data_IF_782534170373
#
_entry.id   IF_782534170373
#
_cell.length_a   1.000
_cell.length_b   1.000
_cell.length_c   1.000
_cell.angle_alpha   90.00
_cell.angle_beta   90.00
_cell.angle_gamma   90.00
#
_symmetry.space_group_name_H-M   'P 1'
#
loop_
_entity.id
_entity.type
_entity.pdbx_description
1 polymer ?
#
# COMPACT_ATOMS: atom_id res chain seq x y z
N UNK A 1 1.16 -0.35 8.14
CA UNK A 1 1.60 -1.41 7.24
C UNK A 1 2.60 -0.94 6.60
N UNK A 2 2.57 0.12 5.82
CA UNK A 2 3.05 0.44 4.58
C UNK A 2 5.02 1.27 5.70
N UNK A 3 5.00 1.81 6.87
CA UNK A 3 5.41 2.55 8.10
C UNK A 3 6.70 1.33 8.48
N UNK A 4 6.71 -0.05 8.56
CA UNK A 4 7.38 -0.53 9.19
C UNK A 4 8.22 -1.42 7.78
N UNK A 5 7.78 -1.25 6.70
CA UNK A 5 8.53 -1.74 5.87
C UNK A 5 9.74 -0.63 5.40
N UNK A 6 8.98 0.92 5.52
CA UNK A 6 10.00 2.26 5.47
C UNK A 6 10.95 2.42 6.43
N UNK A 7 10.42 1.81 7.32
CA UNK A 7 11.41 2.44 8.69
C UNK A 7 12.34 1.09 9.79
N UNK A 8 13.39 1.89 10.07
CA UNK A 8 14.41 0.77 10.69
C UNK A 8 13.83 0.83 12.44
N UNK A 9 13.31 2.00 13.09
CA UNK A 9 13.13 1.44 14.61
C UNK A 9 14.28 2.62 15.20
N UNK A 10 14.87 2.90 14.39
CA UNK A 10 16.17 4.03 14.86
C UNK A 10 15.84 5.33 14.14
N UNK A 11 15.73 6.40 15.31
CA UNK A 11 15.32 7.59 14.92
C UNK A 11 16.29 8.56 14.20
N UNK A 12 17.55 8.18 14.31
CA UNK A 12 18.67 8.92 13.66
C UNK A 12 18.71 8.20 12.28
N UNK A 13 18.69 7.21 11.81
CA UNK A 13 18.14 6.85 10.64
C UNK A 13 17.29 6.68 9.99
N UNK A 14 16.01 7.34 10.87
CA UNK A 14 14.79 7.30 9.59
C UNK A 14 14.71 8.93 10.04
N UNK A 15 15.09 9.54 10.22
CA UNK A 15 15.22 11.36 10.19
C UNK A 15 14.59 11.71 9.26
N UNK A 16 15.13 11.05 8.04
CA UNK A 16 14.45 11.48 6.32
C UNK A 16 12.82 11.08 6.38
N UNK A 17 13.03 10.12 6.18
CA UNK A 17 12.12 9.30 6.42
C UNK A 17 10.73 10.00 7.33
N UNK A 18 10.94 10.38 8.83
CA UNK A 18 10.11 10.85 9.59
C UNK A 18 9.61 12.32 9.37
N UNK A 19 10.77 13.02 8.29
CA UNK A 19 10.50 14.23 7.53
C UNK A 19 9.25 14.58 6.69
N UNK A 20 9.26 13.13 5.94
CA UNK A 20 8.73 13.37 4.74
C UNK A 20 7.31 12.49 5.34
N UNK A 21 6.95 11.66 6.05
CA UNK A 21 5.79 11.29 6.67
C UNK A 21 5.33 12.42 7.29
N UNK A 22 5.86 13.57 7.83
CA UNK A 22 5.17 14.82 8.44
C UNK A 22 4.25 15.51 7.57
N UNK A 23 4.31 15.49 5.83
CA UNK A 23 3.93 15.71 4.98
C UNK A 23 2.70 14.93 4.53
N UNK A 24 2.35 13.67 4.87
CA UNK A 24 1.62 12.91 4.37
C UNK A 24 0.31 12.77 5.68
N UNK A 25 -0.76 12.49 4.63
CA UNK A 25 -1.96 11.62 5.55
C UNK A 25 -1.56 9.97 6.59
N UNK A 26 -1.33 10.08 7.41
CA UNK A 26 -1.59 8.63 7.26
C UNK A 26 -2.69 7.48 8.04
N UNK A 27 -2.97 6.82 7.01
CA UNK A 27 -3.85 5.79 7.90
C UNK A 27 -3.32 5.18 8.59
N UNK A 28 -3.66 5.57 10.25
CA UNK A 28 -3.21 4.33 10.92
C UNK A 28 -3.57 3.39 11.61
N UNK A 29 -5.53 2.94 11.00
CA UNK A 29 -5.92 1.28 11.45
C UNK A 29 -6.16 0.78 9.58
N UNK A 30 -6.27 -0.59 10.28
CA UNK A 30 -6.89 -1.36 8.96
C UNK A 30 -8.27 -2.00 9.75
N UNK A 31 -9.59 -1.98 9.29
CA UNK A 31 -10.32 -2.36 9.35
C UNK A 31 -10.64 -4.11 8.95
N UNK A 32 -11.04 -4.87 9.54
CA UNK A 32 -11.72 -6.17 9.25
C UNK A 32 -12.09 -6.21 8.09
N UNK A 33 -12.61 -5.46 7.10
CA UNK A 33 -13.39 -5.36 5.95
C UNK A 33 -12.18 -4.97 4.98
N UNK A 34 -11.20 -4.12 5.03
CA UNK A 34 -10.25 -3.43 4.11
C UNK A 34 -9.13 -4.71 4.29
N UNK A 35 -9.15 -5.53 5.53
CA UNK A 35 -8.59 -6.79 5.62
C UNK A 35 -8.79 -7.89 4.73
N UNK A 36 -10.49 -8.43 4.62
CA UNK A 36 -11.17 -9.15 4.02
C UNK A 36 -10.84 -8.70 1.86
N UNK A 37 -10.83 -7.60 2.20
CA UNK A 37 -10.71 -6.99 0.56
C UNK A 37 -9.59 -7.46 0.07
N UNK A 38 -8.30 -7.13 0.83
CA UNK A 38 -7.49 -7.36 0.30
C UNK A 38 -7.02 -8.54 0.51
N UNK A 39 -7.60 -9.45 1.01
CA UNK A 39 -7.06 -11.30 1.49
C UNK A 39 -7.57 -11.82 -0.07
N UNK A 40 -8.75 -10.93 -0.64
CA UNK A 40 -9.31 -11.09 -1.78
C UNK A 40 -8.68 -10.62 -3.13
N UNK A 41 -7.97 -9.66 -3.40
CA UNK A 41 -7.22 -8.99 -4.24
C UNK A 41 -6.16 -10.25 -4.53
N UNK A 42 -5.68 -10.89 -3.42
CA UNK A 42 -4.06 -11.43 -3.64
C UNK A 42 -4.52 -12.61 -4.21
N UNK A 43 -5.57 -13.18 -3.42
CA UNK A 43 -5.98 -14.32 -3.93
C UNK A 43 -6.53 -14.65 -6.02
N UNK A 44 -6.56 -13.31 -5.89
CA UNK A 44 -7.05 -13.44 -7.25
C UNK A 44 -5.93 -12.84 -8.20
N UNK A 45 -5.47 -11.95 -7.62
CA UNK A 45 -3.86 -11.59 -8.34
C UNK A 45 -2.94 -12.89 -8.35
N UNK A 46 -2.85 -14.00 -7.35
CA UNK A 46 -2.18 -15.10 -7.10
C UNK A 46 -0.58 -14.30 -6.96
N UNK A 47 -0.23 -12.73 -7.07
CA UNK A 47 0.77 -12.31 -6.34
C UNK A 47 0.90 -11.35 -5.52
N UNK A 48 1.79 -10.83 -4.88
CA UNK A 48 1.96 -9.58 -4.06
C UNK A 48 2.09 -9.78 -2.54
N UNK A 49 2.71 -8.69 -1.73
CA UNK A 49 2.31 -9.27 -0.29
C UNK A 49 1.49 -8.90 0.15
N UNK A 50 1.28 -9.27 1.67
CA UNK A 50 0.06 -8.62 2.32
C UNK A 50 -0.16 -7.15 2.62
N UNK A 51 1.07 -6.28 2.85
CA UNK A 51 0.93 -5.19 2.35
C UNK A 51 0.74 -4.24 0.97
N UNK A 52 1.29 -4.88 0.34
CA UNK A 52 0.76 -4.51 -1.17
C UNK A 52 -0.90 -4.32 -1.36
N UNK A 53 -1.49 -5.70 -1.42
CA UNK A 53 -3.06 -5.97 -1.26
C UNK A 53 -3.60 -4.65 -0.48
N UNK A 54 -3.21 -4.64 0.96
CA UNK A 54 -3.72 -3.70 1.44
C UNK A 54 -3.74 -2.15 1.18
N UNK A 55 -2.39 -1.87 0.60
CA UNK A 55 -2.56 -0.17 -0.45
C UNK A 55 -3.07 -0.30 -1.10
N UNK A 56 -3.75 -1.69 -2.25
CA UNK A 56 -4.58 -1.39 -3.30
C UNK A 56 -5.79 -1.31 -3.06
N UNK A 57 -6.04 -2.23 -1.65
CA UNK A 57 -7.97 -1.99 -1.12
C UNK A 57 -7.84 -0.45 -0.47
N UNK A 58 -6.82 -0.34 0.23
CA UNK A 58 -6.86 1.23 0.41
C UNK A 58 -7.27 2.18 -0.38
N UNK A 59 -6.65 2.40 -1.68
CA UNK A 59 -6.67 3.25 -2.41
C UNK A 59 -8.14 3.28 -3.19
N UNK A 60 -8.88 2.04 -2.86
CA UNK A 60 -10.56 1.55 -3.46
C UNK A 60 -11.17 2.61 -3.02
N UNK A 61 -12.23 3.08 -3.53
CA UNK A 61 -12.19 3.35 -5.75
C UNK A 61 -11.47 5.02 -5.35
N UNK A 62 -11.02 4.96 -7.11
CA UNK A 62 -10.32 5.55 -7.95
C UNK A 62 -9.22 6.71 -7.06
N UNK A 63 -8.39 5.57 -5.96
CA UNK A 63 -7.34 6.24 -5.69
C UNK A 63 -6.00 5.75 -6.66
N UNK A 64 -4.70 6.50 -6.33
CA UNK A 64 -3.58 6.01 -6.60
C UNK A 64 -2.52 5.39 -6.30
N UNK A 65 -1.96 4.68 -6.60
CA UNK A 65 -0.28 3.62 -5.81
C UNK A 65 0.35 4.14 -6.57
N UNK A 66 0.99 5.07 -5.71
CA UNK A 66 2.62 5.08 -6.12
C UNK A 66 3.74 4.29 -5.50
N UNK A 67 4.59 3.42 -6.79
CA UNK A 67 5.18 2.08 -6.59
C UNK A 67 6.63 2.27 -7.28
N UNK A 68 7.70 1.39 -6.35
CA UNK A 68 8.65 0.93 -8.00
C UNK A 68 8.72 -0.06 -8.08
N UNK A 69 7.52 -0.95 -7.93
CA UNK A 69 7.19 -1.71 -8.21
C UNK A 69 6.18 -2.08 -8.92
N UNK A 70 5.99 -1.69 -10.24
CA UNK A 70 4.22 -1.46 -11.23
C UNK A 70 4.46 -2.73 -11.39
N UNK A 71 4.94 -3.93 -11.40
CA UNK A 71 4.40 -5.32 -12.19
C UNK A 71 3.16 -5.52 -11.22
N UNK A 72 4.02 -6.13 -9.81
CA UNK A 72 3.45 -6.38 -8.49
C UNK A 72 1.74 -5.92 -8.16
N UNK A 73 2.27 -4.28 -8.55
CA UNK A 73 1.17 -3.34 -7.98
C UNK A 73 -0.30 -3.60 -8.86
N UNK A 74 0.01 -3.42 -10.23
CA UNK A 74 -0.96 -3.56 -11.63
C UNK A 74 -1.47 -4.81 -11.19
N UNK A 75 -1.26 -5.71 -10.97
CA UNK A 75 -1.74 -7.33 -10.70
C UNK A 75 -2.68 -7.38 -9.48
N UNK A 76 -2.39 -6.44 -8.80
CA UNK A 76 -3.42 -6.10 -7.44
C UNK A 76 -4.43 -5.45 -7.86
N UNK A 77 -4.04 -4.51 -8.56
CA UNK A 77 -5.16 -3.45 -9.17
C UNK A 77 -6.29 -3.64 -10.60
N UNK A 78 -5.67 -4.91 -11.34
CA UNK A 78 -6.48 -5.31 -12.10
C UNK A 78 -8.14 -5.94 -11.90
N UNK A 79 -7.94 -5.98 -9.97
CA UNK A 79 -9.04 -6.68 -9.27
C UNK A 79 -9.86 -5.60 -8.43
N UNK A 80 -9.35 -4.38 -8.16
CA UNK A 80 -9.91 -3.08 -8.00
C UNK A 80 -10.61 -1.92 -8.41
N UNK A 81 -11.20 -1.50 -7.72
CA UNK A 81 -12.29 -0.92 -8.24
C UNK A 81 -11.48 0.96 -9.05
N UNK A 82 -11.18 0.98 -9.77
CA UNK A 82 -10.82 2.35 -10.03
C UNK A 82 -9.51 3.08 -9.65
N UNK A 83 -8.63 1.73 -9.24
CA UNK A 83 -7.35 2.01 -8.59
C UNK A 83 -6.53 2.08 -10.12
N UNK A 84 -5.49 3.25 -10.11
CA UNK A 84 -4.79 3.45 -10.75
C UNK A 84 -3.19 3.48 -10.18
N UNK A 85 -2.10 2.88 -11.32
CA UNK A 85 -0.66 2.86 -10.59
C UNK A 85 0.26 3.54 -11.37
N UNK A 86 1.16 4.19 -10.81
CA UNK A 86 2.00 5.03 -10.81
C UNK A 86 3.66 4.64 -10.71
N UNK A 87 4.22 5.12 -11.90
CA UNK A 87 6.02 4.53 -11.04
C UNK A 87 6.47 5.89 -11.22
N UNK A 88 7.34 6.00 -9.62
CA UNK A 88 7.84 6.75 -8.67
C UNK A 88 9.90 6.23 -8.98
#
# INVERSE_FOLDING_TARGET
>A
MVLVESLRGDPARDANTNRFLKTCIIQPEVTPDMARRAAELRRRARTGSAVDALIVALAEPDGTVLTGDKADIEALAAHARGVSVELI
#
